data_IF_632678886294
#
_entry.id   IF_632678886294
#
_cell.length_a   1.000
_cell.length_b   1.000
_cell.length_c   1.000
_cell.angle_alpha   90.00
_cell.angle_beta   90.00
_cell.angle_gamma   90.00
#
_symmetry.space_group_name_H-M   'P 1'
#
loop_
_entity.id
_entity.type
_entity.pdbx_description
1 polymer ?
#
# COMPACT_ATOMS: atom_id res chain seq x y z
N UNK A 1 -3.14 6.01 27.38
CA UNK A 1 -4.61 5.43 27.25
C UNK A 1 -4.48 4.27 28.50
N UNK A 2 -5.71 4.57 29.09
CA UNK A 2 -6.51 3.79 29.74
C UNK A 2 -7.55 2.68 28.97
N UNK A 3 -7.63 1.29 29.73
CA UNK A 3 -9.07 0.32 28.91
C UNK A 3 -10.10 1.20 28.95
N UNK A 4 -10.54 1.59 28.17
CA UNK A 4 -12.13 1.98 27.18
C UNK A 4 -11.56 3.90 26.86
N UNK A 5 -10.64 4.39 27.19
CA UNK A 5 -10.27 5.53 26.55
C UNK A 5 -10.60 5.75 25.44
N UNK A 6 -11.05 6.39 24.82
CA UNK A 6 -10.86 6.83 23.48
C UNK A 6 -10.21 8.37 22.54
N UNK A 7 -9.32 8.36 21.71
CA UNK A 7 -8.22 9.45 21.38
C UNK A 7 -8.42 9.29 19.85
N UNK A 8 -8.80 10.33 19.21
CA UNK A 8 -8.35 10.50 17.95
C UNK A 8 -6.87 10.95 17.91
N UNK A 9 -5.91 10.21 16.52
CA UNK A 9 -4.79 10.77 16.45
C UNK A 9 -4.35 11.25 15.06
N UNK A 10 -3.83 11.98 14.92
CA UNK A 10 -2.74 12.04 13.62
C UNK A 10 -2.01 11.84 13.41
N UNK A 11 -1.21 10.70 12.18
CA UNK A 11 0.03 10.53 12.24
C UNK A 11 0.75 10.79 10.71
N UNK A 12 1.64 11.52 10.68
CA UNK A 12 1.95 12.32 9.36
C UNK A 12 2.34 11.57 8.33
N UNK A 13 2.32 11.57 7.12
CA UNK A 13 2.43 10.71 6.07
C UNK A 13 4.33 9.74 6.66
N UNK A 14 5.27 10.92 6.62
CA UNK A 14 6.49 10.17 6.94
C UNK A 14 6.88 9.25 7.89
N UNK A 15 5.47 9.45 9.09
CA UNK A 15 5.19 8.58 10.32
C UNK A 15 4.61 7.52 10.29
N UNK A 16 3.94 7.33 8.84
CA UNK A 16 3.01 6.08 8.38
C UNK A 16 3.13 5.59 7.43
N UNK A 17 2.91 5.53 6.57
CA UNK A 17 3.50 4.63 5.55
C UNK A 17 4.52 5.13 4.36
N UNK A 18 5.48 6.06 5.08
CA UNK A 18 6.47 7.19 4.74
C UNK A 18 5.68 7.87 3.07
N UNK A 19 6.19 8.71 2.74
CA UNK A 19 6.03 9.25 1.36
C UNK A 19 5.91 8.45 0.29
N UNK A 20 5.05 9.09 -0.79
CA UNK A 20 4.98 8.60 -2.03
C UNK A 20 6.21 8.90 -2.60
N UNK A 21 6.69 7.91 -3.39
CA UNK A 21 7.96 7.44 -4.09
C UNK A 21 7.76 7.64 -5.57
N UNK A 22 8.09 8.46 -6.33
CA UNK A 22 8.17 8.81 -8.01
C UNK A 22 8.96 7.83 -8.36
N UNK A 23 9.89 7.06 -7.81
CA UNK A 23 10.41 6.20 -8.48
C UNK A 23 10.47 4.50 -8.42
N UNK A 24 8.98 4.91 -7.57
CA UNK A 24 8.10 3.65 -7.68
C UNK A 24 7.32 3.26 -8.44
N UNK A 25 6.94 4.16 -9.18
CA UNK A 25 6.09 4.07 -10.16
C UNK A 25 7.16 3.57 -11.73
N UNK A 26 6.62 2.88 -12.34
CA UNK A 26 7.09 1.76 -13.51
C UNK A 26 6.22 1.77 -14.37
N UNK A 27 6.83 2.68 -15.52
CA UNK A 27 6.40 2.48 -16.91
C UNK A 27 6.41 1.04 -17.83
N UNK A 28 4.85 0.88 -18.04
CA UNK A 28 5.38 -1.05 -18.39
C UNK A 28 4.25 -0.89 -20.00
N UNK A 29 5.53 -1.49 -21.30
CA UNK A 29 4.65 -1.69 -22.09
C UNK A 29 3.39 -1.90 -22.29
N UNK A 30 2.50 -1.64 -22.91
CA UNK A 30 1.42 -2.44 -22.71
C UNK A 30 1.08 -4.18 -23.46
N UNK A 31 2.54 -4.11 -24.66
CA UNK A 31 2.76 -5.35 -25.34
C UNK A 31 3.46 -6.51 -23.78
N UNK A 32 3.71 -5.89 -22.83
CA UNK A 32 4.56 -7.01 -21.74
C UNK A 32 3.02 -7.46 -20.65
N UNK A 33 1.60 -6.41 -21.06
CA UNK A 33 0.85 -7.29 -20.31
C UNK A 33 0.09 -7.85 -20.40
N UNK A 34 0.00 -9.12 -20.35
CA UNK A 34 -0.98 -10.16 -20.86
C UNK A 34 -2.14 -10.08 -21.51
N UNK A 35 -2.72 -10.40 -23.14
CA UNK A 35 -3.33 -9.96 -23.83
C UNK A 35 -4.83 -10.69 -22.88
N UNK A 36 -4.59 -11.35 -22.15
CA UNK A 36 -5.93 -11.60 -20.88
C UNK A 36 -6.47 -11.31 -20.18
N UNK A 37 -5.88 -9.78 -19.87
CA UNK A 37 -6.05 -8.79 -18.56
C UNK A 37 -6.36 -7.51 -19.29
N UNK A 38 -7.16 -7.08 -19.39
CA UNK A 38 -7.65 -5.56 -19.35
C UNK A 38 -7.19 -4.86 -18.10
N UNK A 39 -6.39 -4.21 -18.37
CA UNK A 39 -5.69 -2.86 -17.62
C UNK A 39 -6.74 -1.81 -17.39
N UNK A 40 -6.88 -1.74 -16.12
CA UNK A 40 -8.22 -0.89 -15.23
C UNK A 40 -7.29 0.14 -14.33
N UNK A 41 -7.55 1.77 -14.61
CA UNK A 41 -6.86 2.68 -13.53
C UNK A 41 -7.56 1.87 -12.52
N UNK A 42 -6.85 1.72 -11.06
CA UNK A 42 -7.08 1.61 -9.98
C UNK A 42 -7.18 -0.28 -9.58
N UNK A 43 -7.12 -1.05 -10.61
CA UNK A 43 -7.01 -2.29 -10.36
C UNK A 43 -5.42 -2.49 -9.45
N UNK A 44 -5.57 -3.67 -8.77
CA UNK A 44 -4.37 -3.99 -8.00
C UNK A 44 -3.75 -5.63 -8.75
N UNK A 45 -2.87 -5.28 -8.69
CA UNK A 45 -2.04 -6.94 -9.82
C UNK A 45 -1.15 -7.16 -8.98
N UNK A 46 -0.67 -8.29 -9.20
CA UNK A 46 0.29 -8.64 -8.10
C UNK A 46 1.78 -9.72 -9.28
N UNK A 47 3.03 -9.01 -8.98
CA UNK A 47 3.77 -9.49 -9.75
C UNK A 47 4.97 -10.54 -9.04
N UNK A 48 4.70 -11.17 -9.47
CA UNK A 48 5.96 -11.95 -9.05
C UNK A 48 7.46 -11.97 -10.19
N UNK A 49 8.31 -11.52 -9.55
CA UNK A 49 10.02 -11.40 -10.08
C UNK A 49 10.15 -12.74 -10.08
N UNK A 50 11.47 -13.43 -10.43
CA UNK A 50 12.11 -14.35 -10.75
C UNK A 50 13.18 -14.66 -9.00
N UNK A 51 12.70 -15.60 -8.32
CA UNK A 51 13.01 -15.70 -7.31
C UNK A 51 12.96 -14.69 -6.67
N UNK A 52 12.51 -13.95 -6.40
CA UNK A 52 11.41 -12.76 -4.92
C UNK A 52 10.22 -13.32 -5.07
N UNK A 53 9.88 -12.72 -3.80
CA UNK A 53 8.30 -12.72 -3.20
C UNK A 53 7.56 -11.97 -4.13
N UNK A 54 6.57 -12.36 -4.77
CA UNK A 54 5.21 -11.15 -5.03
C UNK A 54 5.22 -10.10 -4.96
N UNK A 55 4.89 -8.95 -5.27
CA UNK A 55 5.27 -7.49 -4.86
C UNK A 55 3.30 -7.11 -5.69
N UNK A 56 2.39 -6.28 -4.73
CA UNK A 56 1.33 -5.90 -5.02
C UNK A 56 2.00 -4.20 -6.00
N UNK A 57 1.19 -4.08 -6.58
CA UNK A 57 1.10 -2.85 -7.42
C UNK A 57 -0.38 -2.28 -7.90
N UNK A 58 -0.50 -1.34 -8.13
CA UNK A 58 -1.63 -0.52 -8.36
C UNK A 58 -1.23 0.18 -10.13
N UNK A 59 -2.81 0.04 -11.06
CA UNK A 59 -2.21 0.48 -12.13
C UNK A 59 -3.17 2.08 -11.95
N UNK A 60 -2.01 3.30 -12.16
CA UNK A 60 -2.19 4.19 -12.20
C UNK A 60 -2.37 5.05 -13.21
N UNK A 61 -2.40 4.56 -14.58
CA UNK A 61 -2.45 5.14 -15.89
C UNK A 61 -2.38 3.71 -16.91
N UNK A 62 -3.64 3.85 -18.03
CA UNK A 62 -3.68 3.10 -18.79
C UNK A 62 -3.75 3.85 -20.11
N UNK A 63 -3.09 3.88 -21.25
CA UNK A 63 -3.28 4.48 -22.29
C UNK A 63 -2.68 3.18 -23.64
N UNK A 64 -3.09 3.67 -25.20
CA UNK A 64 -2.80 2.15 -26.45
C UNK A 64 -1.44 2.04 -26.22
N UNK A 65 0.06 2.68 -25.70
CA UNK A 65 1.10 2.23 -26.05
C UNK A 65 1.54 1.75 -24.26
N UNK A 66 1.39 2.19 -23.15
CA UNK A 66 1.62 1.62 -21.95
C UNK A 66 0.89 1.88 -20.70
N UNK A 67 1.63 1.48 -19.61
CA UNK A 67 0.26 1.30 -18.85
C UNK A 67 1.55 1.52 -16.97
N UNK A 68 1.28 2.38 -16.94
CA UNK A 68 1.65 3.08 -15.38
C UNK A 68 1.25 2.10 -13.89
N UNK A 69 2.70 1.31 -13.43
CA UNK A 69 2.43 0.35 -12.45
C UNK A 69 2.98 1.54 -11.22
N UNK A 70 1.99 1.52 -10.05
CA UNK A 70 2.79 2.08 -8.41
C UNK A 70 2.99 0.90 -7.61
N UNK A 71 4.31 0.88 -7.22
CA UNK A 71 4.44 0.12 -6.66
C UNK A 71 4.41 0.58 -4.26
N UNK A 72 3.80 1.76 -4.50
CA UNK A 72 3.51 2.08 -3.39
C UNK A 72 2.50 2.16 -2.66
N UNK A 73 2.78 1.68 -1.35
CA UNK A 73 1.61 1.51 -0.20
C UNK A 73 0.49 2.13 -0.63
N UNK A 74 -0.66 2.02 -0.67
CA UNK A 74 -2.01 2.72 -0.74
C UNK A 74 -2.12 3.89 -0.08
N UNK A 75 -1.64 4.10 1.32
CA UNK A 75 -1.04 5.25 1.94
C UNK A 75 -0.43 5.86 1.83
N UNK A 76 0.56 5.63 0.93
CA UNK A 76 1.65 6.73 1.32
C UNK A 76 1.57 8.05 0.68
N UNK A 77 2.57 9.26 0.97
CA UNK A 77 1.81 10.65 1.45
C UNK A 77 0.69 10.75 1.97
N UNK A 78 0.20 10.02 2.55
CA UNK A 78 -1.02 10.51 2.91
C UNK A 78 -1.02 11.03 4.69
N UNK A 79 -1.52 11.86 5.18
CA UNK A 79 -1.90 11.96 6.58
C UNK A 79 -2.64 11.12 7.25
N UNK A 80 -2.83 10.16 8.26
CA UNK A 80 -3.88 9.62 8.63
C UNK A 80 -4.17 9.53 10.04
N UNK A 81 -5.40 9.67 9.91
CA UNK A 81 -6.18 10.23 11.06
C UNK A 81 -7.26 8.88 11.45
N UNK A 82 -6.53 8.36 12.71
CA UNK A 82 -7.48 7.40 13.61
C UNK A 82 -8.26 7.77 14.62
N UNK A 83 -9.72 7.19 14.53
CA UNK A 83 -10.09 7.30 16.07
C UNK A 83 -9.92 5.76 16.54
N UNK A 84 -9.46 5.71 17.77
CA UNK A 84 -8.74 4.44 18.92
C UNK A 84 -9.31 4.74 20.03
N UNK A 85 -9.75 3.23 20.23
CA UNK A 85 -10.61 3.46 21.62
C UNK A 85 -9.53 1.73 22.12
N UNK A 86 -8.88 1.87 23.22
CA UNK A 86 -8.15 1.11 23.82
C UNK A 86 -9.09 -0.48 24.69
N UNK A 87 -9.14 -0.92 23.94
CA UNK A 87 -9.85 -2.61 24.19
C UNK A 87 -9.76 -3.09 25.30
N UNK A 88 -8.16 -3.75 25.43
CA UNK A 88 -7.85 -4.03 26.45
C UNK A 88 -6.10 -3.94 26.67
N UNK A 89 -5.70 -4.03 27.58
CA UNK A 89 -4.01 -4.20 27.79
C UNK A 89 -3.77 -5.81 28.19
N UNK A 90 -3.25 -6.34 27.24
CA UNK A 90 -2.74 -8.10 27.52
C UNK A 90 -1.40 -7.78 27.79
N UNK A 91 -1.26 -8.53 28.69
CA UNK A 91 0.34 -8.34 29.55
C UNK A 91 0.72 -9.22 28.43
N UNK A 92 2.60 -9.22 28.13
CA UNK A 92 2.63 -10.20 27.59
C UNK A 92 3.08 -11.58 28.30
N UNK A 93 2.88 -12.95 27.35
CA UNK A 93 2.97 -14.33 28.61
C UNK A 93 4.75 -14.09 28.80
N UNK A 94 4.82 -14.41 30.44
CA UNK A 94 5.91 -14.36 31.28
C UNK A 94 6.86 -15.96 30.93
N UNK A 95 6.63 -16.32 30.37
CA UNK A 95 6.93 -18.17 29.73
C UNK A 95 7.42 -18.33 28.42
N UNK A 96 8.64 -18.39 28.63
CA UNK A 96 9.67 -19.15 27.34
C UNK A 96 10.04 -18.65 26.23
#
# INVERSE_FOLDING_TARGET
MQVGEDKTVLIPAEQAYGMHRPDMVVTTPRQNIPENIQPEVGQRLQIQPAGQPAIGVTIVEVTDLHVLLDANHPLAGKNLTFDIILAAVVGMPQDE
#
